data_IF_545879105547
#
_entry.id   IF_545879105547
#
_cell.length_a   1.000
_cell.length_b   1.000
_cell.length_c   1.000
_cell.angle_alpha   90.00
_cell.angle_beta   90.00
_cell.angle_gamma   90.00
#
_symmetry.space_group_name_H-M   'P 1'
#
loop_
_entity.id
_entity.type
_entity.pdbx_description
1 polymer ?
#
# COMPACT_ATOMS: atom_id res chain seq x y z
N UNK A 1 -33.24 -6.77 -37.47
CA UNK A 1 -31.69 -6.94 -36.99
C UNK A 1 -31.63 -5.80 -35.86
N UNK A 2 -31.18 -7.26 -34.99
CA UNK A 2 -31.07 -7.04 -33.65
C UNK A 2 -29.66 -6.61 -32.99
N UNK A 3 -29.25 -5.49 -32.54
CA UNK A 3 -27.88 -5.02 -32.14
C UNK A 3 -27.55 -6.19 -30.75
N UNK A 4 -26.27 -6.44 -31.72
CA UNK A 4 -25.77 -7.36 -31.09
C UNK A 4 -24.23 -6.59 -30.11
N UNK A 5 -24.62 -6.33 -28.95
CA UNK A 5 -23.96 -5.52 -28.04
C UNK A 5 -22.70 -6.41 -27.64
N UNK A 6 -21.41 -6.10 -28.56
CA UNK A 6 -20.58 -6.76 -28.29
C UNK A 6 -20.22 -6.36 -26.99
N UNK A 7 -20.10 -7.50 -25.89
CA UNK A 7 -19.73 -7.00 -24.43
C UNK A 7 -17.95 -7.47 -24.57
N UNK A 8 -17.12 -5.90 -24.45
CA UNK A 8 -16.10 -5.87 -24.36
C UNK A 8 -15.34 -7.36 -23.72
N UNK A 9 -14.60 -7.75 -24.10
CA UNK A 9 -14.38 -8.91 -23.32
C UNK A 9 -13.25 -8.33 -22.53
N UNK A 10 -13.61 -9.11 -20.94
CA UNK A 10 -12.65 -8.66 -19.88
C UNK A 10 -11.12 -8.90 -20.31
N UNK A 11 -10.49 -7.20 -20.04
CA UNK A 11 -8.89 -6.88 -19.95
C UNK A 11 -8.13 -8.42 -19.67
N UNK A 12 -7.51 -9.06 -20.37
CA UNK A 12 -6.53 -9.99 -19.92
C UNK A 12 -5.29 -10.06 -19.31
N UNK A 13 -4.93 -8.46 -19.27
CA UNK A 13 -3.91 -7.69 -18.34
C UNK A 13 -4.07 -6.58 -17.84
N UNK A 14 -3.52 -6.43 -16.32
CA UNK A 14 -3.83 -5.45 -15.82
C UNK A 14 -2.47 -4.87 -15.13
N UNK A 15 -2.41 -3.99 -14.53
CA UNK A 15 -1.16 -3.15 -14.03
C UNK A 15 -2.29 -2.15 -12.77
N UNK A 16 -1.44 -1.98 -11.74
CA UNK A 16 -2.03 -0.57 -10.89
C UNK A 16 -0.73 -0.06 -10.78
N UNK A 17 -1.43 1.18 -10.90
CA UNK A 17 -0.16 2.93 -10.58
C UNK A 17 -1.24 3.47 -9.46
N UNK A 18 -0.18 4.09 -8.42
CA UNK A 18 -1.25 4.19 -7.44
C UNK A 18 -1.06 5.92 -7.19
N UNK A 19 -0.36 6.68 -7.85
CA UNK A 19 -0.53 7.89 -7.78
C UNK A 19 -0.06 8.25 -9.23
N UNK A 20 -0.95 9.59 -9.89
CA UNK A 20 -0.87 10.18 -10.81
C UNK A 20 0.05 10.31 -11.35
N UNK A 21 1.44 10.68 -10.46
CA UNK A 21 2.96 10.97 -10.86
C UNK A 21 3.81 9.80 -10.66
N UNK A 22 3.52 8.84 -10.28
CA UNK A 22 4.34 7.79 -10.81
C UNK A 22 4.62 7.35 -12.23
N UNK A 23 5.54 6.88 -12.40
CA UNK A 23 6.52 6.52 -13.33
C UNK A 23 6.59 4.81 -13.41
N UNK A 24 6.24 4.13 -13.04
CA UNK A 24 5.97 3.10 -12.57
C UNK A 24 4.69 2.35 -12.06
N UNK A 25 4.39 1.32 -11.92
CA UNK A 25 3.09 0.29 -11.63
C UNK A 25 3.13 -1.26 -11.53
N UNK A 26 2.40 -1.75 -10.76
CA UNK A 26 2.82 -3.28 -10.48
C UNK A 26 1.70 -4.20 -11.25
N UNK A 27 2.42 -5.14 -11.46
CA UNK A 27 1.61 -6.21 -12.56
C UNK A 27 0.87 -7.20 -11.53
N UNK A 28 -0.42 -7.10 -11.81
CA UNK A 28 -1.60 -7.95 -10.98
C UNK A 28 -1.87 -9.41 -11.18
N UNK A 29 -1.58 -9.28 -12.57
CA UNK A 29 -2.07 -11.29 -13.35
C UNK A 29 -1.19 -12.12 -12.56
N UNK A 30 -2.27 -13.20 -12.34
CA UNK A 30 -2.04 -14.25 -11.86
C UNK A 30 -0.65 -15.13 -13.11
N UNK A 31 0.49 -15.43 -12.70
CA UNK A 31 1.63 -15.57 -13.55
C UNK A 31 2.70 -14.62 -13.99
N UNK A 32 1.68 -13.22 -13.84
CA UNK A 32 2.53 -12.45 -14.34
C UNK A 32 2.20 -12.25 -15.97
N UNK A 33 2.79 -11.30 -16.68
CA UNK A 33 2.71 -10.92 -18.07
C UNK A 33 3.59 -11.15 -18.84
N UNK A 34 3.73 -12.04 -20.37
CA UNK A 34 4.44 -12.13 -21.51
C UNK A 34 4.73 -10.73 -22.22
N UNK A 35 6.06 -10.54 -22.70
CA UNK A 35 6.72 -9.95 -23.72
C UNK A 35 5.23 -9.67 -24.39
N UNK A 36 5.35 -8.61 -24.93
CA UNK A 36 4.14 -7.70 -26.74
C UNK A 36 3.01 -7.80 -25.86
N UNK A 37 2.95 -7.83 -24.22
CA UNK A 37 1.21 -7.90 -23.77
C UNK A 37 1.19 -5.99 -23.85
N UNK A 38 0.15 -5.84 -24.22
CA UNK A 38 -0.38 -4.47 -24.98
C UNK A 38 -1.39 -3.70 -23.89
N UNK A 39 -1.69 -2.63 -23.15
CA UNK A 39 -2.61 -2.09 -22.40
C UNK A 39 -3.04 -1.04 -23.13
N UNK A 40 -4.31 -0.38 -22.87
CA UNK A 40 -5.26 0.47 -23.41
C UNK A 40 -4.85 2.16 -23.64
N UNK A 41 -3.66 2.21 -22.64
CA UNK A 41 -3.04 3.69 -22.76
C UNK A 41 -1.63 3.48 -24.08
N UNK A 42 -1.43 2.11 -24.26
CA UNK A 42 -0.32 1.91 -25.34
C UNK A 42 0.71 1.17 -24.71
N UNK A 43 1.00 1.04 -23.62
CA UNK A 43 2.19 0.65 -23.33
C UNK A 43 2.19 -0.89 -23.55
N UNK A 44 3.32 -1.08 -23.82
CA UNK A 44 4.00 -2.92 -24.21
C UNK A 44 4.59 -3.31 -23.85
N UNK A 45 4.77 -4.53 -22.96
CA UNK A 45 5.64 -5.14 -22.48
C UNK A 45 6.89 -5.82 -23.29
N UNK A 46 8.23 -5.20 -22.71
CA UNK A 46 9.26 -5.70 -23.31
C UNK A 46 10.02 -7.24 -22.86
N UNK A 47 9.74 -7.68 -21.95
CA UNK A 47 9.47 -8.54 -21.60
C UNK A 47 8.74 -9.29 -20.42
N UNK A 48 9.07 -10.72 -20.34
CA UNK A 48 8.03 -11.52 -19.21
C UNK A 48 8.10 -10.23 -17.60
N UNK A 49 7.39 -10.09 -17.10
CA UNK A 49 7.16 -9.54 -15.58
C UNK A 49 6.27 -10.28 -14.88
N UNK A 50 6.82 -10.76 -14.03
CA UNK A 50 5.90 -11.47 -12.69
C UNK A 50 4.94 -11.04 -11.93
N UNK A 51 3.79 -11.43 -11.50
CA UNK A 51 2.71 -10.99 -10.51
C UNK A 51 3.60 -9.82 -9.36
N UNK A 52 2.81 -8.98 -8.97
CA UNK A 52 3.72 -7.93 -8.07
C UNK A 52 5.10 -7.44 -8.07
N UNK A 53 5.47 -7.44 -9.57
CA UNK A 53 6.82 -6.62 -10.14
C UNK A 53 6.28 -5.54 -10.74
N UNK A 54 7.67 -5.13 -10.57
CA UNK A 54 7.54 -3.02 -11.11
C UNK A 54 7.56 -3.27 -12.97
N UNK A 55 6.44 -2.38 -13.34
CA UNK A 55 7.18 -2.18 -14.77
C UNK A 55 7.15 -0.62 -14.64
N UNK A 56 8.23 -0.63 -15.57
CA UNK A 56 8.24 0.85 -16.27
C UNK A 56 6.85 1.42 -17.40
N UNK A 57 6.52 2.70 -16.50
CA UNK A 57 5.15 3.54 -17.69
C UNK A 57 5.63 4.12 -18.65
N UNK A 58 6.94 4.94 -18.57
CA UNK A 58 7.73 5.79 -19.31
C UNK A 58 9.29 5.50 -19.39
N UNK A 59 10.08 5.34 -20.02
CA UNK A 59 11.64 5.80 -20.14
C UNK A 59 12.00 6.35 -19.42
N UNK A 60 12.92 5.61 -18.41
CA UNK A 60 14.04 6.12 -17.56
C UNK A 60 15.10 6.24 -17.23
N UNK A 61 16.11 7.64 -17.42
CA UNK A 61 17.45 7.58 -17.99
C UNK A 61 17.87 7.18 -16.56
N UNK A 62 19.38 6.49 -16.90
CA UNK A 62 20.43 6.41 -15.66
C UNK A 62 20.64 7.28 -14.90
N UNK A 63 20.21 7.28 -13.56
CA UNK A 63 20.39 7.77 -12.54
C UNK A 63 18.78 8.35 -12.59
N UNK A 64 18.23 8.37 -13.57
CA UNK A 64 16.97 9.11 -13.44
C UNK A 64 15.94 8.31 -11.87
N UNK A 65 14.76 9.68 -11.64
CA UNK A 65 13.90 9.04 -10.62
C UNK A 65 13.09 8.16 -10.79
N UNK A 66 13.15 7.01 -9.61
CA UNK A 66 11.93 5.74 -9.92
C UNK A 66 10.56 6.76 -9.11
N UNK A 67 9.62 6.64 -9.21
CA UNK A 67 8.43 7.29 -8.30
C UNK A 67 7.25 6.43 -8.44
N UNK A 68 7.01 6.01 -7.15
CA UNK A 68 5.99 5.53 -7.01
C UNK A 68 5.43 5.92 -5.20
N UNK A 69 3.90 5.84 -5.02
CA UNK A 69 3.26 6.57 -4.47
C UNK A 69 3.39 8.07 -4.18
N UNK A 70 4.09 8.40 -5.39
CA UNK A 70 4.02 9.93 -5.20
C UNK A 70 5.00 10.05 -4.79
N UNK A 71 6.27 9.69 -4.24
CA UNK A 71 7.33 10.19 -3.91
C UNK A 71 8.73 8.83 -4.78
N UNK A 72 9.97 9.79 -4.46
CA UNK A 72 10.94 9.27 -5.34
C UNK A 72 11.43 7.62 -4.50
N UNK A 73 11.53 6.51 -4.62
CA UNK A 73 12.08 5.82 -3.68
C UNK A 73 13.36 4.96 -4.39
N UNK A 74 13.72 5.58 -5.37
CA UNK A 74 14.71 4.99 -5.91
C UNK A 74 15.04 5.93 -6.98
N UNK A 75 16.62 5.35 -7.75
CA UNK A 75 17.25 6.05 -8.81
C UNK A 75 17.61 4.68 -9.60
N UNK A 76 17.49 4.82 -10.95
CA UNK A 76 17.86 4.03 -12.07
C UNK A 76 19.36 3.87 -12.09
N UNK A 77 19.54 2.61 -12.04
CA UNK A 77 21.49 2.08 -11.97
C UNK A 77 22.34 2.37 -13.48
N UNK A 78 20.92 2.30 -14.27
CA UNK A 78 21.18 2.32 -16.29
C UNK A 78 19.92 2.47 -16.50
N UNK A 79 19.78 2.61 -17.87
CA UNK A 79 18.86 3.04 -18.71
C UNK A 79 17.70 2.03 -18.51
N UNK A 80 16.13 2.12 -18.14
CA UNK A 80 15.27 1.42 -18.39
C UNK A 80 14.26 2.02 -18.95
N UNK A 81 14.40 1.23 -20.42
CA UNK A 81 12.69 1.59 -21.05
C UNK A 81 11.45 1.06 -20.49
N UNK A 82 10.47 1.91 -21.45
CA UNK A 82 9.47 1.59 -21.06
C UNK A 82 8.92 0.13 -21.64
N UNK A 83 8.14 -0.40 -20.28
CA UNK A 83 7.66 -1.55 -20.52
C UNK A 83 8.60 -2.57 -20.02
N UNK A 84 9.88 -2.38 -19.19
CA UNK A 84 11.02 -3.30 -18.61
C UNK A 84 10.18 -3.66 -17.36
N UNK A 85 11.19 -5.23 -16.82
CA UNK A 85 10.65 -5.51 -15.89
C UNK A 85 11.71 -4.33 -14.60
N UNK A 86 11.65 -3.73 -13.68
CA UNK A 86 12.39 -3.14 -12.75
C UNK A 86 12.49 -3.99 -11.73
N UNK A 87 13.45 -4.89 -11.23
CA UNK A 87 13.97 -6.01 -10.41
C UNK A 87 14.57 -4.88 -9.44
N UNK A 88 15.02 -5.41 -8.34
CA UNK A 88 15.57 -4.82 -7.13
C UNK A 88 17.22 -4.41 -7.56
N UNK A 89 18.20 -5.07 -7.64
CA UNK A 89 19.53 -4.80 -8.57
C UNK A 89 19.22 -3.46 -9.13
N UNK A 90 18.53 -3.16 -10.20
CA UNK A 90 18.25 -1.74 -11.01
C UNK A 90 17.75 -0.49 -10.28
N UNK A 91 17.57 -1.04 -9.31
CA UNK A 91 17.08 0.52 -8.44
C UNK A 91 18.27 0.89 -7.00
N UNK A 92 19.01 2.18 -7.37
CA UNK A 92 20.02 2.61 -6.51
C UNK A 92 19.01 2.97 -5.17
N UNK A 93 19.11 2.66 -3.75
CA UNK A 93 18.14 3.76 -2.96
C UNK A 93 18.23 4.91 -2.34
N UNK A 94 17.71 5.57 -1.99
CA UNK A 94 17.83 6.99 -1.89
C UNK A 94 18.53 6.92 -0.56
N UNK A 95 19.89 7.75 0.08
CA UNK A 95 20.48 7.59 1.15
C UNK A 95 19.50 8.90 1.84
N UNK A 96 18.82 8.43 3.18
CA UNK A 96 18.05 8.91 4.04
C UNK A 96 18.39 9.82 4.47
N UNK A 97 17.64 11.43 5.00
CA UNK A 97 18.16 12.45 5.19
C UNK A 97 18.27 12.09 6.91
N UNK A 98 19.23 13.33 7.19
CA UNK A 98 19.02 13.20 9.02
C UNK A 98 17.96 13.36 9.63
N UNK A 99 17.05 12.60 10.86
CA UNK A 99 15.94 12.96 11.16
C UNK A 99 15.29 14.60 11.30
N UNK A 100 16.70 15.37 11.82
CA UNK A 100 16.54 16.96 12.69
C UNK A 100 16.40 17.75 11.37
N UNK A 101 16.75 17.12 9.98
CA UNK A 101 16.38 17.67 8.69
C UNK A 101 15.19 17.70 8.21
N UNK A 102 14.66 16.97 8.76
CA UNK A 102 13.08 16.17 8.11
C UNK A 102 11.94 18.07 8.55
N UNK A 103 10.65 18.03 7.53
CA UNK A 103 10.04 19.31 7.76
C UNK A 103 9.26 18.78 8.51
N UNK A 104 8.69 19.45 9.55
CA UNK A 104 7.44 19.40 10.63
C UNK A 104 6.10 20.48 10.34
N UNK A 105 5.07 19.74 10.36
CA UNK A 105 3.81 20.09 10.59
C UNK A 105 3.72 20.82 8.79
N UNK A 106 4.38 20.30 7.51
CA UNK A 106 4.43 21.19 6.10
C UNK A 106 3.41 21.16 5.50
N UNK A 107 3.03 20.29 5.33
CA UNK A 107 1.67 19.52 4.84
C UNK A 107 0.28 19.11 5.82
N UNK A 108 -0.38 20.02 6.66
CA UNK A 108 -1.32 20.04 7.31
C UNK A 108 -2.76 19.70 6.57
N UNK A 109 -3.19 18.93 6.21
CA UNK A 109 -4.62 18.53 5.42
C UNK A 109 -5.63 19.13 6.04
N UNK A 110 -6.25 19.97 5.19
CA UNK A 110 -7.77 20.52 5.77
C UNK A 110 -8.69 19.74 6.24
N UNK A 111 -8.97 19.81 7.69
CA UNK A 111 -10.22 18.96 8.26
C UNK A 111 -11.30 18.70 7.20
N UNK A 112 -11.65 17.18 6.86
CA UNK A 112 -12.56 16.49 6.25
C UNK A 112 -14.28 17.05 7.07
N UNK A 113 -14.81 17.34 6.25
CA UNK A 113 -16.45 17.09 7.00
C UNK A 113 -16.72 16.03 7.94
N UNK A 114 -17.12 16.10 9.36
CA UNK A 114 -17.62 15.55 9.92
C UNK A 114 -18.18 14.25 9.27
N UNK A 115 -18.63 13.11 10.27
CA UNK A 115 -19.25 12.21 10.08
C UNK A 115 -20.51 12.05 11.03
N UNK A 116 -21.63 12.23 10.88
CA UNK A 116 -22.73 12.55 11.49
C UNK A 116 -23.80 10.71 11.83
N UNK A 117 -24.59 11.11 12.60
CA UNK A 117 -25.62 9.83 13.15
C UNK A 117 -24.56 7.97 12.98
N UNK A 118 -23.75 8.09 12.94
CA UNK A 118 -23.02 6.81 13.19
C UNK A 118 -22.91 6.63 14.79
N UNK A 119 -23.86 5.44 14.89
CA UNK A 119 -23.53 4.59 16.52
C UNK A 119 -23.36 3.28 16.55
N UNK A 120 -22.77 2.91 17.68
CA UNK A 120 -22.51 1.54 17.76
C UNK A 120 -22.91 0.88 19.18
N UNK A 121 -23.31 -0.19 19.51
CA UNK A 121 -24.20 -0.94 20.84
C UNK A 121 -22.78 -1.23 22.13
N UNK A 122 -22.89 -0.35 22.79
CA UNK A 122 -21.63 -0.55 23.91
C UNK A 122 -21.60 -0.62 25.14
N UNK A 123 -21.15 -0.78 25.86
CA UNK A 123 -20.86 -0.75 27.67
C UNK A 123 -20.43 0.37 27.82
N UNK A 124 -21.56 1.49 28.33
CA UNK A 124 -21.22 2.64 29.20
C UNK A 124 -20.42 2.36 30.43
N UNK A 125 -19.13 2.91 30.78
CA UNK A 125 -18.40 2.90 31.97
C UNK A 125 -19.54 4.16 32.73
N UNK A 126 -18.55 4.60 33.98
CA UNK A 126 -18.87 5.85 34.94
C UNK A 126 -18.11 6.64 34.84
N UNK A 127 -16.82 6.30 34.42
CA UNK A 127 -15.82 7.76 33.44
C UNK A 127 -16.35 8.38 32.01
N UNK A 128 -17.57 7.71 31.41
CA UNK A 128 -18.11 8.67 30.39
C UNK A 128 -17.51 8.20 29.02
N UNK A 129 -16.26 6.81 29.08
CA UNK A 129 -15.96 5.84 28.46
C UNK A 129 -16.63 5.01 27.66
N UNK A 130 -16.76 4.30 26.90
CA UNK A 130 -18.07 3.12 25.90
C UNK A 130 -16.89 2.17 25.63
N UNK A 131 -17.18 0.83 26.62
CA UNK A 131 -16.36 -0.03 26.00
C UNK A 131 -16.99 -1.12 25.01
N UNK A 132 -16.75 -1.87 24.09
CA UNK A 132 -16.90 -2.88 22.98
C UNK A 132 -16.61 -4.35 23.43
N UNK A 133 -16.26 -4.66 25.09
CA UNK A 133 -16.63 -5.72 25.05
C UNK A 133 -16.67 -5.19 26.84
N UNK A 134 -17.58 -6.59 27.17
CA UNK A 134 -17.70 -6.51 28.84
C UNK A 134 -16.62 -7.21 29.06
N UNK A 135 -15.47 -7.03 30.09
CA UNK A 135 -14.66 -7.62 30.43
C UNK A 135 -13.87 -7.61 32.02
N UNK A 136 -13.89 -9.11 32.68
CA UNK A 136 -13.52 -8.82 33.89
C UNK A 136 -11.65 -8.77 34.07
N UNK A 137 -11.66 -7.51 34.74
CA UNK A 137 -9.87 -6.89 34.13
C UNK A 137 -9.58 -7.57 36.06
N UNK A 138 -8.62 -8.45 35.73
CA UNK A 138 -8.08 -8.94 37.40
C UNK A 138 -6.55 -8.45 37.34
N UNK A 139 -5.77 -7.99 38.17
CA UNK A 139 -4.35 -6.92 38.48
C UNK A 139 -4.11 -7.80 40.45
N UNK A 140 -2.72 -7.36 40.14
CA UNK A 140 -2.15 -7.35 41.69
C UNK A 140 -1.09 -6.15 41.45
N UNK A 141 -0.93 -5.64 42.84
CA UNK A 141 -0.07 -4.80 43.19
C UNK A 141 1.36 -5.10 43.51
N UNK A 142 1.98 -4.68 42.87
CA UNK A 142 3.71 -4.39 41.81
C UNK A 142 4.42 -5.74 43.40
N UNK A 143 3.90 -5.27 44.69
CA UNK A 143 4.46 -6.01 45.73
C UNK A 143 4.28 -6.85 46.48
N UNK A 144 3.31 -7.45 45.28
CA UNK A 144 2.97 -8.76 45.53
C UNK A 144 3.36 -9.89 44.60
N UNK A 145 3.13 -10.95 45.14
CA UNK A 145 3.71 -12.20 44.34
C UNK A 145 3.00 -12.26 42.82
N UNK A 146 4.21 -12.74 42.18
CA UNK A 146 3.65 -12.97 40.37
C UNK A 146 2.80 -14.51 40.51
N UNK A 147 2.65 -14.73 39.29
CA UNK A 147 1.83 -16.24 39.40
C UNK A 147 0.51 -16.57 40.06
N UNK A 148 -0.26 -15.39 41.22
CA UNK A 148 -1.45 -15.64 41.42
C UNK A 148 -2.44 -15.26 40.77
N UNK A 149 -2.48 -14.45 39.96
CA UNK A 149 -3.47 -14.16 39.10
C UNK A 149 -3.36 -15.17 37.56
N UNK A 150 -2.84 -15.53 37.20
CA UNK A 150 -2.54 -16.32 36.34
C UNK A 150 -3.18 -17.95 36.53
N UNK A 151 -3.36 -18.36 37.91
CA UNK A 151 -3.99 -19.58 38.42
C UNK A 151 -4.86 -19.17 38.64
N UNK A 152 -5.46 -18.13 38.69
CA UNK A 152 -7.03 -17.80 39.45
C UNK A 152 -7.53 -17.53 37.94
N UNK A 153 -7.27 -16.74 37.21
CA UNK A 153 -8.09 -16.53 35.97
C UNK A 153 -8.33 -17.68 34.97
N UNK A 154 -7.47 -19.00 35.30
CA UNK A 154 -7.27 -20.21 34.30
C UNK A 154 -7.91 -21.27 35.36
N UNK A 155 -9.13 -21.36 36.52
CA UNK A 155 -9.56 -21.94 36.74
C UNK A 155 -10.95 -21.28 37.00
N UNK A 156 -11.42 -20.82 36.60
CA UNK A 156 -12.55 -20.29 36.89
C UNK A 156 -13.02 -19.97 35.08
#
# INVERSE_FOLDING_TARGET
>A
MADIAIRQQSPTAFYIKVDPTDNVAIIVNDRGLTAGTRFPDGLTLVEHIPQGHKVALVDIPAHGEIIRYGEVIGYAVRDIPQGSWIDESLVELPTAPPLNTLPLATKVPEPLPPLEGYTFEGYRNADGSVGTKNLLGITTSVHCVAGVVDYVVKNH
#
